data_IF_920841145132
#
_entry.id   IF_920841145132
#
_cell.length_a   1.000
_cell.length_b   1.000
_cell.length_c   1.000
_cell.angle_alpha   90.00
_cell.angle_beta   90.00
_cell.angle_gamma   90.00
#
_symmetry.space_group_name_H-M   'P 1'
#
loop_
_entity.id
_entity.type
_entity.pdbx_description
1 polymer ?
#
# COMPACT_ATOMS: atom_id res chain seq x y z
N UNK A 1 -60.89 -38.23 8.08
CA UNK A 1 -60.68 -37.69 7.24
C UNK A 1 -60.10 -36.29 7.62
N UNK A 2 -58.89 -36.13 7.75
CA UNK A 2 -57.78 -35.10 8.18
C UNK A 2 -56.34 -34.94 8.47
N UNK A 3 -55.72 -36.67 7.90
CA UNK A 3 -54.36 -36.62 7.91
C UNK A 3 -53.62 -35.99 6.57
N UNK A 4 -54.72 -36.40 5.63
CA UNK A 4 -53.92 -35.51 4.02
C UNK A 4 -54.00 -34.05 4.37
N UNK A 5 -55.33 -33.49 4.77
CA UNK A 5 -55.50 -31.97 4.94
C UNK A 5 -53.93 -31.57 5.50
N UNK A 6 -53.67 -31.79 7.25
CA UNK A 6 -52.14 -31.75 7.89
C UNK A 6 -51.08 -31.98 6.48
N UNK A 7 -51.10 -33.08 6.40
CA UNK A 7 -49.75 -32.98 5.36
C UNK A 7 -49.95 -32.00 4.23
N UNK A 8 -51.10 -31.73 3.68
CA UNK A 8 -51.27 -30.56 2.24
C UNK A 8 -50.63 -29.14 3.11
N UNK A 9 -51.36 -28.52 4.40
CA UNK A 9 -50.88 -27.37 5.20
C UNK A 9 -49.63 -27.34 5.32
N UNK A 10 -48.81 -28.58 5.56
CA UNK A 10 -47.27 -28.56 6.14
C UNK A 10 -46.65 -28.41 4.61
N UNK A 11 -47.41 -29.12 3.92
CA UNK A 11 -46.39 -28.86 2.67
C UNK A 11 -46.42 -27.52 1.60
N UNK A 12 -47.91 -26.61 2.10
CA UNK A 12 -48.18 -25.10 1.67
C UNK A 12 -47.12 -24.56 2.86
N UNK A 13 -46.69 -24.14 3.91
CA UNK A 13 -45.64 -23.74 4.78
C UNK A 13 -44.57 -24.09 4.21
N UNK A 14 -43.69 -25.38 3.95
CA UNK A 14 -43.14 -25.41 3.66
C UNK A 14 -41.77 -24.05 2.89
N UNK A 15 -42.18 -23.63 1.66
CA UNK A 15 -41.21 -22.71 1.02
C UNK A 15 -41.40 -21.69 2.18
N UNK A 16 -42.07 -21.38 3.03
CA UNK A 16 -42.10 -19.53 3.82
C UNK A 16 -40.69 -19.81 4.93
N UNK A 17 -41.07 -21.39 5.47
CA UNK A 17 -39.70 -21.62 6.37
C UNK A 17 -38.38 -21.66 5.60
N UNK A 18 -38.33 -22.28 4.28
CA UNK A 18 -37.33 -22.20 3.45
C UNK A 18 -36.79 -20.97 3.09
N UNK A 19 -37.67 -19.75 3.04
CA UNK A 19 -37.40 -18.16 2.44
C UNK A 19 -36.79 -18.01 3.92
N UNK A 20 -37.21 -17.76 5.09
CA UNK A 20 -37.00 -17.28 5.94
C UNK A 20 -35.83 -17.73 6.52
N UNK A 21 -35.62 -19.14 6.15
CA UNK A 21 -33.83 -19.66 6.38
C UNK A 21 -32.96 -19.22 5.75
N UNK A 22 -33.13 -19.05 4.39
CA UNK A 22 -32.40 -18.36 3.40
C UNK A 22 -32.43 -16.98 3.46
N UNK A 23 -33.32 -16.02 4.38
CA UNK A 23 -32.72 -14.83 4.66
C UNK A 23 -32.21 -14.31 6.01
N UNK A 24 -32.24 -15.66 7.12
CA UNK A 24 -31.57 -15.37 8.22
C UNK A 24 -30.07 -16.16 7.61
N UNK A 25 -29.40 -17.10 6.92
CA UNK A 25 -28.61 -17.24 6.42
C UNK A 25 -27.51 -15.84 5.74
N UNK A 26 -28.40 -15.23 4.80
CA UNK A 26 -28.22 -13.97 4.03
C UNK A 26 -27.68 -13.05 5.07
N UNK A 27 -28.40 -12.73 5.62
CA UNK A 27 -27.78 -11.97 6.62
C UNK A 27 -26.63 -12.07 7.74
N UNK A 28 -26.79 -13.62 8.29
CA UNK A 28 -25.76 -13.86 8.98
C UNK A 28 -24.52 -13.93 8.11
N UNK A 29 -24.31 -13.86 6.67
CA UNK A 29 -23.27 -14.08 5.64
C UNK A 29 -22.89 -12.83 5.59
N UNK A 30 -23.80 -11.86 5.49
CA UNK A 30 -23.27 -10.43 5.40
C UNK A 30 -22.54 -9.66 6.09
N UNK A 31 -22.82 -10.26 7.57
CA UNK A 31 -22.59 -9.87 8.89
C UNK A 31 -20.70 -10.33 8.76
N UNK A 32 -20.85 -11.36 8.74
CA UNK A 32 -19.56 -12.23 8.20
C UNK A 32 -18.51 -12.02 7.32
N UNK A 33 -19.31 -11.29 5.94
CA UNK A 33 -18.05 -11.01 5.26
C UNK A 33 -17.62 -9.37 5.30
N UNK A 34 -18.85 -8.63 5.98
CA UNK A 34 -18.00 -7.37 6.44
C UNK A 34 -17.12 -7.13 7.37
N UNK A 35 -17.45 -8.35 8.41
CA UNK A 35 -16.21 -8.26 9.68
C UNK A 35 -15.16 -8.90 9.21
N UNK A 36 -14.84 -9.55 7.93
CA UNK A 36 -13.71 -10.78 7.39
C UNK A 36 -13.02 -9.05 6.57
N UNK A 37 -13.91 -8.37 6.08
CA UNK A 37 -13.71 -7.35 4.82
C UNK A 37 -12.61 -6.15 5.58
N UNK A 38 -13.33 -6.09 7.28
CA UNK A 38 -12.70 -4.61 8.27
C UNK A 38 -11.72 -5.66 7.99
N UNK A 39 -11.47 -6.70 8.64
CA UNK A 39 -10.09 -7.59 9.17
C UNK A 39 -9.05 -7.49 8.53
N UNK A 40 -9.10 -7.91 7.12
CA UNK A 40 -8.25 -7.51 5.98
C UNK A 40 -7.69 -6.03 5.42
N UNK A 41 -8.46 -5.27 5.26
CA UNK A 41 -8.47 -3.85 5.50
C UNK A 41 -7.71 -3.31 6.60
N UNK A 42 -7.75 -3.23 8.31
CA UNK A 42 -6.62 -2.94 8.94
C UNK A 42 -5.76 -3.24 8.74
N UNK A 43 -5.16 -4.78 8.14
CA UNK A 43 -3.66 -4.90 7.95
C UNK A 43 -3.50 -4.61 6.56
N UNK A 44 -4.13 -4.07 5.65
CA UNK A 44 -3.81 -3.40 4.55
C UNK A 44 -3.34 -1.73 4.96
N UNK A 45 -3.81 -1.40 5.63
CA UNK A 45 -3.92 -0.12 6.27
C UNK A 45 -2.38 -0.07 7.23
N UNK A 46 -2.31 -1.12 7.78
CA UNK A 46 -1.41 -1.35 8.24
C UNK A 46 0.29 -1.78 7.07
N UNK A 47 0.23 -2.26 6.77
CA UNK A 47 1.04 -2.35 5.41
C UNK A 47 1.47 -0.97 4.78
N UNK A 48 0.48 -0.34 4.03
CA UNK A 48 0.56 0.76 3.96
C UNK A 48 1.22 1.49 4.56
N UNK A 49 0.84 2.04 6.05
CA UNK A 49 1.69 3.02 6.77
C UNK A 49 3.01 2.74 6.89
N UNK A 50 3.60 0.98 6.98
CA UNK A 50 4.72 0.86 6.94
C UNK A 50 5.77 1.33 5.96
N UNK A 51 4.97 0.75 4.50
CA UNK A 51 5.14 1.11 3.52
C UNK A 51 5.87 2.83 3.23
N UNK A 52 4.61 3.31 3.65
CA UNK A 52 4.67 5.10 3.60
C UNK A 52 6.01 5.13 4.67
N UNK A 53 5.81 5.16 5.63
CA UNK A 53 7.47 5.33 6.83
C UNK A 53 8.55 5.11 6.55
N UNK A 54 8.63 4.00 5.22
CA UNK A 54 10.14 3.71 5.35
C UNK A 54 9.78 4.52 3.99
N UNK A 55 9.49 5.16 3.10
CA UNK A 55 9.70 6.09 1.90
C UNK A 55 10.01 7.14 2.34
N UNK A 56 9.56 7.33 3.68
CA UNK A 56 10.06 8.40 4.15
C UNK A 56 11.15 8.68 4.35
N UNK A 57 11.65 7.68 4.92
CA UNK A 57 12.97 7.44 5.84
C UNK A 57 14.02 7.83 4.42
N UNK A 58 13.66 6.74 3.28
CA UNK A 58 14.15 6.81 1.99
C UNK A 58 14.72 8.08 1.38
N UNK A 59 13.50 9.14 1.46
CA UNK A 59 14.01 9.70 1.08
C UNK A 59 14.67 11.18 1.95
N UNK A 60 14.69 10.55 3.17
CA UNK A 60 15.71 11.41 4.22
C UNK A 60 17.21 11.36 3.77
N UNK A 61 17.00 9.89 3.43
CA UNK A 61 18.52 9.24 3.35
C UNK A 61 18.77 9.56 1.58
N UNK A 62 18.06 9.87 1.02
CA UNK A 62 18.55 10.38 -0.15
C UNK A 62 18.99 11.99 -0.45
N UNK A 63 18.31 12.45 0.39
CA UNK A 63 18.68 14.03 0.63
C UNK A 63 19.80 14.12 1.77
N UNK A 64 19.73 13.01 2.47
CA UNK A 64 21.75 13.43 3.39
C UNK A 64 22.38 12.79 2.09
N UNK A 65 22.42 11.76 1.36
CA UNK A 65 23.33 11.63 0.50
C UNK A 65 23.36 12.76 -0.23
N UNK A 66 22.71 13.24 -1.02
CA UNK A 66 22.73 14.45 -1.96
C UNK A 66 23.72 15.41 -1.50
N UNK A 67 23.65 15.55 0.14
CA UNK A 67 24.39 16.42 0.85
C UNK A 67 26.07 16.29 0.50
N UNK A 68 26.21 15.00 1.07
CA UNK A 68 27.74 14.23 0.65
C UNK A 68 28.28 14.34 -0.45
N UNK A 69 27.29 14.16 -1.61
CA UNK A 69 27.55 14.18 -3.24
C UNK A 69 27.85 15.70 -3.58
N UNK A 70 27.36 17.02 -2.53
CA UNK A 70 27.58 18.08 -3.39
C UNK A 70 29.08 18.19 -3.59
N UNK A 71 28.60 18.71 -5.12
CA UNK A 71 29.78 19.24 -6.00
C UNK A 71 30.83 20.11 -4.87
N UNK A 72 30.35 20.79 -4.02
CA UNK A 72 31.40 21.63 -2.91
C UNK A 72 32.21 21.00 -2.45
N UNK A 73 31.80 19.82 -1.61
CA UNK A 73 32.89 18.69 -1.20
C UNK A 73 33.76 18.31 -2.59
N UNK A 74 32.83 17.62 -2.97
CA UNK A 74 33.83 17.03 -4.38
C UNK A 74 35.00 18.08 -5.00
N UNK A 75 34.68 18.82 -4.78
CA UNK A 75 35.68 20.08 -5.37
C UNK A 75 36.65 20.55 -4.08
N UNK A 76 36.31 20.45 -2.70
CA UNK A 76 36.85 20.40 -1.79
C UNK A 76 38.33 18.98 -1.58
N UNK A 77 37.54 17.72 -1.75
CA UNK A 77 38.83 16.25 -1.90
C UNK A 77 39.43 16.13 -3.12
N UNK A 78 38.86 16.93 -3.98
CA UNK A 78 39.49 16.79 -5.62
C UNK A 78 41.05 18.12 -4.96
N UNK A 79 40.77 19.33 -4.60
CA UNK A 79 41.74 19.76 -4.13
C UNK A 79 42.40 19.19 -3.21
N UNK A 80 42.20 18.71 -2.21
CA UNK A 80 43.04 18.29 -1.06
C UNK A 80 43.68 16.87 -1.09
N UNK A 81 43.33 15.42 -2.29
CA UNK A 81 43.70 14.59 -2.39
C UNK A 81 44.49 13.91 -3.84
N UNK A 82 44.25 15.30 -4.80
CA UNK A 82 44.48 15.03 -6.02
C UNK A 82 45.18 16.14 -7.06
N UNK A 83 45.32 17.34 -5.44
CA UNK A 83 45.95 18.83 -6.04
C UNK A 83 45.68 19.52 -7.15
N UNK A 84 44.24 19.24 -7.44
CA UNK A 84 43.70 19.89 -8.60
C UNK A 84 43.08 21.19 -7.88
N UNK A 85 43.71 22.21 -8.71
CA UNK A 85 43.62 23.84 -9.30
C UNK A 85 42.49 24.02 -10.04
N UNK A 86 41.67 25.05 -9.66
CA UNK A 86 40.56 26.08 -10.63
C UNK A 86 41.59 26.16 -11.98
N UNK A 87 41.33 26.03 -13.51
CA UNK A 87 42.77 26.21 -14.07
C UNK A 87 42.12 28.16 -14.40
N UNK A 88 43.09 29.09 -14.42
CA UNK A 88 42.52 30.29 -15.24
C UNK A 88 42.33 30.66 -17.02
N UNK A 89 42.16 31.29 -16.97
CA UNK A 89 41.94 31.78 -18.66
C UNK A 89 43.00 31.87 -19.61
N UNK A 90 44.30 31.43 -19.01
CA UNK A 90 45.46 31.42 -19.48
C UNK A 90 45.99 30.11 -19.64
N UNK A 91 45.16 29.31 -19.33
CA UNK A 91 45.29 27.31 -19.24
C UNK A 91 44.35 27.12 -19.92
N UNK A 92 43.87 27.25 -20.54
CA UNK A 92 42.59 26.89 -21.63
C UNK A 92 42.83 27.17 -23.06
N UNK A 93 42.17 25.88 -23.57
CA UNK A 93 42.38 25.99 -24.91
C UNK A 93 41.55 25.30 -25.77
N UNK A 94 40.53 26.31 -26.76
CA UNK A 94 39.39 25.83 -27.48
C UNK A 94 39.45 24.94 -28.55
N UNK A 95 39.20 23.92 -28.46
CA UNK A 95 39.38 22.75 -29.40
C UNK A 95 37.76 22.99 -30.18
N UNK A 96 37.70 23.80 -31.59
CA UNK A 96 36.71 23.66 -32.66
C UNK A 96 36.49 22.45 -33.48
N UNK A 97 35.59 22.18 -33.66
CA UNK A 97 35.03 20.66 -34.22
C UNK A 97 35.91 20.32 -35.87
#
# INVERSE_FOLDING_TARGET
MNLKALLETIKIDTPLFVMAFVVLVSAVSVIYTKHMSRNEFVQLQQLEKQRDALNEEWGRLLLEESTWASPSRVEQEAKRRLDMTVPKSDMTVVIKP
#
